data_IF_047400550225
#
_entry.id   IF_047400550225
#
_cell.length_a   1.000
_cell.length_b   1.000
_cell.length_c   1.000
_cell.angle_alpha   90.00
_cell.angle_beta   90.00
_cell.angle_gamma   90.00
#
_symmetry.space_group_name_H-M   'P 1'
#
loop_
_entity.id
_entity.type
_entity.pdbx_description
1 polymer ?
#
# COMPACT_ATOMS: atom_id res chain seq x y z
N UNK A 1 -47.90 35.26 -20.40
CA UNK A 1 -48.08 33.50 -20.59
C UNK A 1 -47.72 33.02 -21.58
N UNK A 2 -47.75 32.87 -22.48
CA UNK A 2 -47.55 31.40 -23.56
C UNK A 2 -45.80 31.93 -23.80
N UNK A 3 -45.45 32.76 -23.77
CA UNK A 3 -44.16 32.73 -24.06
C UNK A 3 -43.11 32.87 -22.80
N UNK A 4 -43.60 33.34 -21.70
CA UNK A 4 -43.04 32.76 -20.70
C UNK A 4 -42.78 31.61 -19.75
N UNK A 5 -44.19 31.07 -19.91
CA UNK A 5 -43.77 29.56 -19.95
C UNK A 5 -42.99 28.99 -20.81
N UNK A 6 -42.66 28.92 -22.26
CA UNK A 6 -41.88 28.43 -23.02
C UNK A 6 -40.44 28.72 -22.45
N UNK A 7 -39.97 30.19 -21.88
CA UNK A 7 -38.73 30.41 -21.41
C UNK A 7 -38.37 29.73 -20.49
N UNK A 8 -39.61 29.54 -19.33
CA UNK A 8 -39.41 29.20 -18.19
C UNK A 8 -39.04 27.39 -18.05
N UNK A 9 -39.84 26.51 -19.30
CA UNK A 9 -39.64 25.84 -19.61
C UNK A 9 -38.00 25.31 -20.16
N UNK A 10 -37.63 26.27 -21.02
CA UNK A 10 -36.17 26.16 -21.84
C UNK A 10 -35.32 26.35 -20.33
N UNK A 11 -35.33 26.82 -19.86
CA UNK A 11 -34.47 27.26 -18.54
C UNK A 11 -34.34 26.31 -18.05
N UNK A 12 -35.25 25.93 -17.83
CA UNK A 12 -35.24 24.56 -17.04
C UNK A 12 -34.84 22.93 -17.66
N UNK A 13 -34.76 22.89 -18.89
CA UNK A 13 -34.48 22.04 -19.90
C UNK A 13 -32.44 22.16 -19.48
N UNK A 14 -32.09 23.74 -19.46
CA UNK A 14 -31.11 23.95 -19.76
C UNK A 14 -30.28 23.58 -18.39
N UNK A 15 -30.92 23.52 -16.94
CA UNK A 15 -30.59 23.60 -15.83
C UNK A 15 -30.37 21.99 -15.83
N UNK A 16 -31.64 20.89 -16.34
CA UNK A 16 -31.29 18.88 -16.12
C UNK A 16 -29.97 19.45 -17.19
N UNK A 17 -29.94 19.86 -18.56
CA UNK A 17 -28.73 19.52 -19.35
C UNK A 17 -27.65 19.36 -18.71
N UNK A 18 -27.17 20.70 -18.02
CA UNK A 18 -25.88 21.31 -17.50
C UNK A 18 -26.17 20.01 -16.26
N UNK A 19 -27.17 19.70 -15.27
CA UNK A 19 -26.73 18.97 -14.51
C UNK A 19 -26.38 17.54 -14.42
N UNK A 20 -27.16 17.16 -15.77
CA UNK A 20 -26.89 15.76 -16.74
C UNK A 20 -25.22 15.59 -16.89
N UNK A 21 -24.91 16.71 -17.91
CA UNK A 21 -23.34 16.95 -17.73
C UNK A 21 -22.39 16.49 -17.00
N UNK A 22 -22.68 17.33 -16.08
CA UNK A 22 -22.36 17.40 -14.44
C UNK A 22 -22.37 16.13 -13.59
N UNK A 23 -23.17 14.96 -14.09
CA UNK A 23 -23.01 13.62 -13.35
C UNK A 23 -22.38 12.43 -14.07
N UNK A 24 -22.65 13.11 -15.25
CA UNK A 24 -21.28 12.10 -16.06
C UNK A 24 -20.30 12.20 -15.47
N UNK A 25 -19.52 13.02 -15.95
CA UNK A 25 -18.26 13.88 -15.03
C UNK A 25 -17.99 13.27 -13.87
N UNK A 26 -18.66 13.48 -12.81
CA UNK A 26 -18.35 12.81 -11.67
C UNK A 26 -18.51 11.18 -11.30
N UNK A 27 -19.38 10.54 -12.37
CA UNK A 27 -19.62 9.34 -12.05
C UNK A 27 -18.19 8.68 -12.71
N UNK A 28 -17.63 9.23 -13.73
CA UNK A 28 -16.80 9.23 -14.55
C UNK A 28 -15.26 9.31 -14.08
N UNK A 29 -15.27 9.88 -12.85
CA UNK A 29 -14.21 10.56 -11.78
C UNK A 29 -14.13 9.55 -10.70
N UNK A 30 -15.63 9.38 -10.28
CA UNK A 30 -15.65 8.12 -9.35
C UNK A 30 -15.23 6.74 -9.76
N UNK A 31 -15.38 6.15 -10.95
CA UNK A 31 -15.25 5.25 -11.52
C UNK A 31 -13.62 5.05 -12.03
N UNK A 32 -12.87 6.23 -12.19
CA UNK A 32 -11.38 6.11 -12.04
C UNK A 32 -10.38 6.14 -10.91
N UNK A 33 -11.26 7.35 -9.90
CA UNK A 33 -10.69 6.98 -8.65
C UNK A 33 -10.64 5.08 -7.84
N UNK A 34 -12.23 4.88 -8.26
CA UNK A 34 -12.73 3.90 -7.88
C UNK A 34 -11.58 2.83 -8.63
N UNK A 35 -10.89 2.79 -10.04
CA UNK A 35 -10.41 1.97 -10.53
C UNK A 35 -8.56 2.12 -10.12
N UNK A 36 -8.41 3.04 -9.76
CA UNK A 36 -6.92 3.15 -9.00
C UNK A 36 -7.05 2.48 -7.50
N UNK A 37 -8.13 2.69 -6.82
CA UNK A 37 -8.22 1.69 -5.43
C UNK A 37 -8.36 0.28 -5.32
N UNK A 38 -9.17 0.20 -6.53
CA UNK A 38 -9.41 -1.44 -6.86
C UNK A 38 -8.18 -2.14 -6.63
N UNK A 39 -8.41 -3.11 -5.41
CA UNK A 39 -7.49 -3.97 -4.81
C UNK A 39 -6.25 -2.81 -4.78
N UNK A 40 -6.13 -1.54 -4.24
CA UNK A 40 -5.33 -0.69 -4.35
C UNK A 40 -4.00 -1.09 -5.47
N UNK A 41 -4.35 -1.36 -6.30
CA UNK A 41 -3.20 -1.66 -6.98
C UNK A 41 -2.34 -0.13 -7.61
N UNK A 42 -2.74 0.45 -7.53
CA UNK A 42 -1.50 1.96 -7.58
C UNK A 42 -0.64 2.31 -6.36
N UNK A 43 -1.25 2.19 -5.38
CA UNK A 43 -0.33 2.03 -4.18
C UNK A 43 0.47 0.46 -4.27
N UNK A 44 0.10 -0.82 -4.53
CA UNK A 44 0.29 -1.72 -4.79
C UNK A 44 1.74 -1.51 -5.55
N UNK A 45 1.78 -1.29 -6.62
CA UNK A 45 2.81 -0.90 -7.86
C UNK A 45 3.54 0.29 -6.99
N UNK A 46 3.11 1.57 -6.35
CA UNK A 46 4.06 2.45 -5.65
C UNK A 46 4.95 1.54 -4.84
N UNK A 47 4.39 1.13 -3.89
CA UNK A 47 5.43 -0.09 -2.82
C UNK A 47 6.56 -0.39 -3.73
N UNK A 48 6.35 -1.79 -4.11
CA UNK A 48 6.67 -2.33 -5.23
C UNK A 48 7.83 -1.64 -5.86
N UNK A 49 7.63 -0.80 -6.54
CA UNK A 49 8.61 0.10 -7.35
C UNK A 49 9.50 0.57 -5.84
N UNK A 50 8.67 1.42 -4.93
CA UNK A 50 9.57 2.81 -4.11
C UNK A 50 10.77 1.73 -3.09
N UNK A 51 9.74 0.18 -2.63
CA UNK A 51 10.88 -0.33 -1.86
C UNK A 51 12.16 -0.96 -3.32
N UNK A 52 11.81 -1.50 -4.16
CA UNK A 52 12.61 -2.23 -5.36
C UNK A 52 13.92 -1.47 -5.34
N UNK A 53 13.54 0.09 -5.73
CA UNK A 53 14.41 1.26 -5.81
C UNK A 53 14.96 2.08 -4.24
N UNK A 54 15.03 1.35 -3.33
CA UNK A 54 15.84 1.42 -2.17
C UNK A 54 14.79 2.85 -1.52
N UNK A 55 13.54 3.14 -1.77
CA UNK A 55 13.40 4.14 -1.38
C UNK A 55 13.34 5.61 -1.65
N UNK A 56 13.46 5.25 -3.31
CA UNK A 56 14.02 6.47 -4.25
C UNK A 56 12.54 6.17 -4.91
N UNK A 57 11.34 7.09 -5.05
CA UNK A 57 10.56 7.58 -5.91
C UNK A 57 11.04 8.39 -7.24
N UNK A 58 10.76 7.80 -8.65
CA UNK A 58 10.73 8.44 -9.38
C UNK A 58 9.62 8.55 -10.47
N UNK A 59 8.99 9.69 -10.38
CA UNK A 59 7.49 9.66 -11.37
C UNK A 59 7.69 8.85 -12.82
N UNK A 60 9.16 9.47 -13.93
CA UNK A 60 9.22 9.13 -14.77
C UNK A 60 9.20 7.67 -14.93
N UNK A 61 10.14 7.21 -13.92
CA UNK A 61 10.82 5.50 -13.78
C UNK A 61 9.27 5.06 -13.43
N UNK A 62 8.32 5.01 -12.72
CA UNK A 62 7.19 4.81 -12.31
C UNK A 62 6.15 4.80 -13.35
N UNK A 63 6.30 5.88 -14.52
CA UNK A 63 5.41 5.75 -15.21
C UNK A 63 5.80 4.55 -16.60
N UNK A 64 7.09 4.34 -16.63
CA UNK A 64 7.56 3.48 -17.73
C UNK A 64 7.27 1.72 -16.92
N UNK A 65 7.42 1.58 -15.32
CA UNK A 65 6.67 0.59 -15.24
C UNK A 65 5.04 0.27 -15.28
N UNK A 66 4.40 1.50 -15.02
CA UNK A 66 2.96 1.37 -15.43
C UNK A 66 2.53 0.71 -16.71
N UNK A 67 3.41 1.34 -17.45
CA UNK A 67 2.95 1.06 -18.99
C UNK A 67 3.36 -0.33 -19.38
N UNK A 68 3.83 -1.00 -18.57
CA UNK A 68 3.86 -2.32 -19.15
C UNK A 68 3.00 -3.50 -18.00
N UNK A 69 2.59 -3.17 -16.91
CA UNK A 69 1.44 -3.69 -15.99
C UNK A 69 0.64 -3.33 -16.15
N UNK A 70 -0.26 -2.36 -16.25
CA UNK A 70 -1.19 -1.33 -16.00
C UNK A 70 -1.17 -0.52 -16.98
N UNK A 71 -1.70 -0.50 -18.44
CA UNK A 71 -1.75 0.48 -19.06
C UNK A 71 -2.99 1.32 -18.99
N UNK A 72 -3.95 1.02 -18.67
CA UNK A 72 -5.17 1.95 -17.68
C UNK A 72 -4.46 3.22 -16.69
N UNK A 73 -3.98 2.55 -15.65
CA UNK A 73 -3.50 3.17 -14.93
C UNK A 73 -1.99 4.81 -15.30
N UNK A 74 -1.10 3.69 -16.37
CA UNK A 74 -0.57 4.24 -17.05
C UNK A 74 -1.52 5.64 -18.18
N UNK A 75 -2.40 5.34 -18.35
CA UNK A 75 -2.91 6.48 -19.04
C UNK A 75 -3.45 7.79 -18.31
N UNK A 76 -3.96 7.38 -16.99
CA UNK A 76 -4.52 8.32 -16.27
C UNK A 76 -3.37 9.42 -15.47
N UNK A 77 -1.97 8.47 -15.50
CA UNK A 77 -1.46 8.99 -14.83
C UNK A 77 -0.61 9.87 -16.10
N UNK A 78 -0.13 9.45 -17.53
CA UNK A 78 0.34 10.04 -18.04
C UNK A 78 -0.36 11.11 -18.01
N UNK A 79 -1.59 11.46 -18.48
CA UNK A 79 -2.32 12.17 -19.03
C UNK A 79 -2.28 13.18 -17.91
N UNK A 80 -2.08 13.50 -16.67
CA UNK A 80 -2.27 14.42 -15.39
C UNK A 80 -3.63 14.11 -14.74
N UNK A 81 -4.07 12.83 -15.12
CA UNK A 81 -5.72 12.50 -13.98
C UNK A 81 -5.22 12.37 -13.11
N UNK A 82 -4.34 11.73 -12.62
CA UNK A 82 -3.32 11.02 -10.97
C UNK A 82 -2.55 11.83 -11.62
N UNK A 83 -2.34 12.98 -10.19
CA UNK A 83 -0.65 12.92 -9.99
C UNK A 83 -0.54 12.38 -8.31
N UNK A 84 0.83 13.01 -9.00
CA UNK A 84 2.11 12.18 -7.74
C UNK A 84 2.20 12.94 -6.85
N UNK A 85 1.76 13.39 -5.37
CA UNK A 85 2.13 14.51 -4.62
C UNK A 85 3.41 14.39 -3.62
N UNK A 86 4.21 14.87 -3.74
CA UNK A 86 5.65 14.73 -2.93
C UNK A 86 5.16 14.81 -1.59
N UNK A 87 4.85 16.15 -1.30
CA UNK A 87 4.67 16.50 0.20
C UNK A 87 3.76 15.48 0.87
N UNK A 88 2.65 14.49 0.21
CA UNK A 88 1.52 13.77 1.01
C UNK A 88 2.36 12.19 0.65
N UNK A 89 3.26 12.28 0.23
CA UNK A 89 3.74 10.49 -0.54
C UNK A 89 2.47 10.01 -1.15
N UNK A 90 2.04 10.74 -2.04
CA UNK A 90 0.40 10.42 -2.31
C UNK A 90 0.14 10.47 -3.68
N UNK A 91 -0.84 10.12 -3.95
CA UNK A 91 -1.52 10.26 -5.45
C UNK A 91 -2.92 11.10 -5.23
N UNK A 92 -3.34 11.92 -5.71
CA UNK A 92 -4.54 12.73 -6.04
C UNK A 92 -4.90 12.78 -7.72
N UNK A 93 -6.59 12.82 -7.92
CA UNK A 93 -7.01 12.45 -9.03
C UNK A 93 -6.63 14.47 -8.84
N UNK A 94 -6.32 14.74 -10.29
CA UNK A 94 -6.29 15.57 -10.58
C UNK A 94 -7.53 16.40 -11.30
N UNK A 95 -8.44 17.32 -10.68
CA UNK A 95 -9.53 17.56 -11.42
C UNK A 95 -9.26 19.55 -11.84
N UNK A 96 -8.28 20.32 -10.85
CA UNK A 96 -8.08 21.47 -10.92
C UNK A 96 -6.29 21.63 -11.10
N UNK A 97 -6.36 22.00 -12.24
CA UNK A 97 -4.32 21.95 -12.76
C UNK A 97 -3.76 22.88 -11.63
N UNK A 98 -4.52 23.96 -11.30
CA UNK A 98 -3.85 25.03 -10.45
C UNK A 98 -4.15 25.16 -9.13
N UNK A 99 -4.72 24.22 -9.21
CA UNK A 99 -5.30 24.26 -7.57
C UNK A 99 -4.16 22.74 -6.64
N UNK A 100 -3.69 23.13 -5.60
CA UNK A 100 -3.12 22.43 -4.69
C UNK A 100 -3.31 21.66 -3.02
N UNK A 101 -4.85 22.58 -3.26
CA UNK A 101 -6.12 21.77 -2.26
C UNK A 101 -6.03 20.54 -2.50
N UNK A 102 -6.19 19.22 -1.35
CA UNK A 102 -6.41 18.28 -1.37
C UNK A 102 -7.73 17.69 -0.51
N UNK A 103 -8.83 17.14 -0.77
CA UNK A 103 -9.67 16.63 -0.11
C UNK A 103 -9.55 14.97 0.39
N UNK A 104 -9.58 14.27 1.66
CA UNK A 104 -9.55 12.85 1.95
C UNK A 104 -10.96 12.63 2.20
N UNK A 105 -11.48 11.44 1.83
CA UNK A 105 -13.31 10.96 1.55
C UNK A 105 -13.76 10.01 3.17
N UNK A 106 -14.70 10.70 3.62
CA UNK A 106 -15.22 9.19 4.07
C UNK A 106 -17.02 10.52 3.59
N UNK A 107 -16.89 11.52 4.08
CA UNK A 107 -18.30 11.91 3.81
C UNK A 107 -18.49 13.24 2.63
N UNK A 108 -18.60 12.37 1.15
CA UNK A 108 -18.52 13.76 -0.39
C UNK A 108 -19.64 13.79 -0.57
N UNK A 109 -20.72 14.38 -1.06
CA UNK A 109 -21.65 14.60 -1.43
C UNK A 109 -21.83 15.45 -2.92
N UNK A 110 -22.55 15.48 -3.70
CA UNK A 110 -22.78 16.28 -4.96
C UNK A 110 -22.68 17.49 -4.79
N UNK A 111 -23.27 18.12 -4.07
CA UNK A 111 -23.09 18.99 -3.29
C UNK A 111 -21.93 20.42 -3.06
N UNK A 112 -20.96 19.37 -2.39
CA UNK A 112 -19.72 19.43 -2.01
C UNK A 112 -18.39 19.61 -3.17
N UNK A 113 -18.67 18.38 -4.00
CA UNK A 113 -18.39 18.26 -5.49
C UNK A 113 -18.37 19.15 -6.38
N UNK A 114 -20.09 19.98 -6.20
CA UNK A 114 -19.55 20.85 -7.42
C UNK A 114 -19.50 22.46 -6.56
N UNK A 115 -19.15 22.32 -5.94
CA UNK A 115 -18.33 23.76 -5.52
C UNK A 115 -17.50 23.68 -4.87
N UNK A 116 -16.03 22.77 -4.80
CA UNK A 116 -14.83 22.39 -4.17
C UNK A 116 -14.72 22.60 -5.84
N UNK A 117 -13.29 23.62 -5.13
CA UNK A 117 -12.01 24.03 -5.98
C UNK A 117 -10.73 22.86 -5.67
N UNK A 118 -11.14 21.91 -4.94
CA UNK A 118 -9.88 20.89 -4.38
C UNK A 118 -10.26 19.92 -6.05
N UNK A 119 -8.20 19.45 -5.56
CA UNK A 119 -8.39 17.89 -6.01
C UNK A 119 -8.45 16.92 -4.94
N UNK A 120 -8.51 15.38 -5.57
CA UNK A 120 -9.47 14.56 -4.53
C UNK A 120 -8.06 13.26 -4.04
N UNK A 121 -7.91 13.53 -3.12
CA UNK A 121 -6.72 12.72 -2.57
C UNK A 121 -7.12 11.36 -3.16
N UNK A 122 -6.34 10.23 -3.57
CA UNK A 122 -6.63 8.70 -3.87
C UNK A 122 -5.84 8.22 -2.16
N UNK A 123 -6.58 7.33 -1.59
CA UNK A 123 -6.25 7.47 -0.15
C UNK A 123 -5.22 6.39 -0.21
N UNK A 124 -4.62 6.05 0.56
CA UNK A 124 -3.03 5.10 0.50
C UNK A 124 -3.61 3.71 1.17
N UNK A 125 -4.90 3.71 2.42
CA UNK A 125 -5.49 2.58 2.49
C UNK A 125 -6.26 2.66 3.70
N UNK A 126 -7.53 2.06 3.39
CA UNK A 126 -8.40 1.28 4.44
C UNK A 126 -9.86 0.64 3.85
N UNK A 127 -9.94 0.27 2.44
CA UNK A 127 -10.78 -0.81 2.08
C UNK A 127 -9.92 -1.60 1.16
N UNK A 128 -10.45 -2.76 0.98
CA UNK A 128 -10.01 -3.80 0.35
C UNK A 128 -8.85 -4.34 0.41
N UNK A 129 -8.83 -5.39 1.54
CA UNK A 129 -8.11 -6.62 2.21
C UNK A 129 -7.17 -7.77 0.94
N UNK A 130 -6.32 -6.79 0.46
CA UNK A 130 -5.79 -7.77 -0.63
C UNK A 130 -4.56 -7.08 -1.12
N UNK A 131 -3.73 -5.92 -0.16
CA UNK A 131 -2.75 -5.31 -0.68
C UNK A 131 -1.51 -5.47 0.30
N UNK A 132 -2.04 -6.26 1.43
CA UNK A 132 -1.09 -6.84 2.95
C UNK A 132 -0.32 -8.02 2.24
N UNK A 133 0.77 -7.83 1.84
CA UNK A 133 1.59 -8.87 1.93
C UNK A 133 1.31 -10.29 2.82
N UNK A 134 1.37 -11.03 2.72
CA UNK A 134 0.84 -12.09 3.50
C UNK A 134 1.99 -12.26 4.14
N UNK A 135 1.92 -12.23 5.53
CA UNK A 135 2.76 -12.83 6.67
C UNK A 135 3.37 -13.59 6.49
N UNK A 136 4.47 -14.20 6.74
CA UNK A 136 5.57 -14.81 6.38
C UNK A 136 5.61 -15.76 5.17
N UNK A 137 5.72 -14.36 4.25
CA UNK A 137 5.96 -15.05 2.92
C UNK A 137 7.06 -14.22 2.47
N UNK A 138 7.98 -14.49 1.39
CA UNK A 138 9.42 -14.15 1.29
C UNK A 138 9.08 -13.98 -0.33
N UNK A 139 8.60 -12.43 -0.67
CA UNK A 139 8.42 -12.44 -1.94
C UNK A 139 10.02 -11.72 -2.54
N UNK A 140 9.48 -12.26 -4.24
CA UNK A 140 11.16 -11.86 -4.96
C UNK A 140 10.74 -10.34 -6.15
N UNK A 141 11.33 -9.60 -5.94
CA UNK A 141 11.05 -8.47 -6.89
C UNK A 141 11.64 -9.15 -8.52
N UNK A 142 10.36 -9.12 -9.27
CA UNK A 142 10.28 -9.68 -10.67
C UNK A 142 9.51 -9.14 -11.54
N UNK A 143 9.38 -9.02 -12.82
CA UNK A 143 9.04 -8.39 -13.82
C UNK A 143 8.13 -7.11 -12.84
N UNK A 144 8.87 -6.31 -12.87
CA UNK A 144 8.22 -4.89 -12.20
C UNK A 144 7.63 -5.10 -10.66
N UNK A 145 7.24 -6.33 -10.05
CA UNK A 145 6.60 -6.48 -8.97
C UNK A 145 7.19 -7.39 -7.84
N UNK A 146 6.57 -7.35 -6.56
CA UNK A 146 6.87 -8.18 -5.52
C UNK A 146 6.04 -9.51 -6.02
N UNK A 147 6.57 -11.22 -5.94
CA UNK A 147 5.66 -11.74 -6.35
C UNK A 147 6.00 -12.99 -5.62
N UNK A 148 5.14 -13.35 -4.66
CA UNK A 148 5.62 -14.55 -3.93
C UNK A 148 6.48 -16.14 -4.44
N UNK A 149 7.60 -16.35 -3.55
CA UNK A 149 8.79 -17.04 -4.09
C UNK A 149 8.57 -18.24 -3.43
N UNK A 150 8.47 -17.97 -1.94
CA UNK A 150 8.60 -19.22 -0.87
C UNK A 150 8.09 -18.87 0.19
N UNK A 151 7.45 -19.84 1.46
CA UNK A 151 7.46 -19.58 2.98
C UNK A 151 8.40 -19.12 3.57
N UNK A 152 8.44 -18.23 4.44
CA UNK A 152 9.04 -17.86 5.28
C UNK A 152 9.84 -18.94 6.54
N UNK A 153 11.14 -19.05 5.98
CA UNK A 153 11.31 -20.29 7.40
C UNK A 153 11.22 -20.01 8.60
N UNK A 154 10.38 -19.71 9.57
CA UNK A 154 10.04 -19.44 10.69
C UNK A 154 11.26 -20.05 11.71
N UNK A 155 11.77 -21.44 11.37
CA UNK A 155 12.67 -22.36 12.30
C UNK A 155 13.92 -21.00 12.37
N UNK A 156 14.27 -20.11 11.58
CA UNK A 156 15.67 -19.83 12.28
C UNK A 156 15.38 -18.85 12.61
N UNK A 157 14.73 -17.74 12.97
CA UNK A 157 14.13 -16.75 14.23
C UNK A 157 14.04 -17.89 15.10
N UNK A 158 13.58 -19.43 15.27
CA UNK A 158 13.11 -20.43 16.50
C UNK A 158 14.61 -20.77 17.27
N UNK A 159 15.54 -21.19 16.08
CA UNK A 159 16.57 -21.69 16.51
C UNK A 159 17.85 -20.38 17.15
N UNK A 160 17.50 -19.30 16.46
CA UNK A 160 18.30 -18.08 17.11
C UNK A 160 17.74 -17.76 18.43
N UNK A 161 16.56 -17.76 19.15
CA UNK A 161 15.81 -17.32 19.87
C UNK A 161 16.22 -18.36 20.85
N UNK A 162 16.27 -19.66 20.63
CA UNK A 162 16.50 -20.80 21.50
C UNK A 162 18.10 -20.66 22.09
N UNK A 163 18.66 -20.23 21.08
CA UNK A 163 20.38 -20.03 21.50
C UNK A 163 20.90 -18.85 22.33
N UNK A 164 19.80 -17.78 22.26
CA UNK A 164 20.31 -16.62 23.10
C UNK A 164 19.67 -16.66 24.21
N UNK A 165 18.56 -17.40 24.52
CA UNK A 165 17.73 -17.98 25.53
C UNK A 165 18.51 -19.11 26.35
N UNK A 166 19.59 -19.77 26.20
CA UNK A 166 19.67 -21.03 26.26
C UNK A 166 18.69 -22.25 26.81
N UNK A 167 17.97 -22.32 25.96
CA UNK A 167 16.68 -23.11 26.30
C UNK A 167 17.20 -25.04 25.54
N UNK A 168 16.89 -26.00 26.02
CA UNK A 168 16.78 -27.02 25.61
C UNK A 168 15.82 -27.05 23.76
N UNK A 169 14.81 -26.63 24.91
CA UNK A 169 13.81 -26.27 23.75
C UNK A 169 12.63 -25.39 23.86
N UNK A 170 12.71 -24.75 22.80
CA UNK A 170 11.58 -22.96 22.75
C UNK A 170 10.76 -23.57 22.76
N UNK A 171 9.71 -22.91 23.38
CA UNK A 171 7.85 -22.86 23.24
C UNK A 171 7.76 -21.28 22.28
N UNK A 172 7.69 -21.64 21.07
CA UNK A 172 7.26 -20.89 20.17
C UNK A 172 6.08 -21.59 19.12
N UNK A 173 5.31 -22.81 19.23
CA UNK A 173 4.77 -23.52 18.74
C UNK A 173 3.16 -23.22 19.32
N UNK A 174 2.99 -22.03 18.48
CA UNK A 174 1.72 -22.38 17.95
C UNK A 174 0.26 -21.04 17.62
N UNK A 175 0.42 -20.03 18.49
CA UNK A 175 -0.72 -19.29 18.56
C UNK A 175 -0.24 -17.58 18.27
N UNK A 176 0.60 -17.50 17.26
CA UNK A 176 0.08 -15.97 15.89
C UNK A 176 -1.11 -16.68 15.67
N UNK A 177 -2.04 -17.50 15.77
CA UNK A 177 -3.40 -17.29 15.84
C UNK A 177 -3.99 -16.96 15.87
N UNK A 178 -4.84 -16.12 15.68
CA UNK A 178 -5.85 -14.84 15.70
C UNK A 178 -6.51 -14.54 16.91
N UNK A 179 -5.97 -14.94 18.01
CA UNK A 179 -7.11 -15.06 19.17
C UNK A 179 -6.26 -14.31 20.27
N UNK A 180 -5.00 -14.21 20.00
CA UNK A 180 -3.59 -13.75 20.80
C UNK A 180 -3.04 -12.53 20.70
N UNK A 181 -3.79 -11.39 19.78
CA UNK A 181 -3.33 -10.16 18.92
C UNK A 181 -1.93 -9.88 19.62
N UNK A 182 -2.34 -9.76 20.95
CA UNK A 182 -0.99 -8.77 21.93
C UNK A 182 0.11 -9.52 21.87
N UNK A 183 0.79 -10.97 21.42
CA UNK A 183 2.08 -11.02 21.74
C UNK A 183 2.20 -11.06 20.19
N UNK A 184 2.20 -11.20 19.39
CA UNK A 184 2.81 -11.42 17.75
C UNK A 184 2.70 -9.86 17.19
N UNK A 185 3.83 -9.68 16.90
CA UNK A 185 4.50 -8.55 16.68
C UNK A 185 5.02 -8.50 14.73
N UNK A 186 4.79 -7.24 14.00
CA UNK A 186 5.04 -7.36 12.40
C UNK A 186 5.56 -6.47 12.19
N UNK A 187 7.01 -6.94 11.39
CA UNK A 187 7.99 -5.79 11.02
C UNK A 187 7.85 -6.49 9.20
N UNK A 188 7.89 -5.24 8.28
CA UNK A 188 7.80 -5.22 6.63
C UNK A 188 9.17 -5.08 6.63
N UNK A 189 9.93 -6.34 5.90
CA UNK A 189 11.43 -5.98 5.54
C UNK A 189 11.62 -5.96 4.21
N UNK A 190 12.59 -5.17 3.71
CA UNK A 190 13.16 -5.57 2.32
C UNK A 190 14.69 -5.67 2.21
N UNK A 191 15.09 -6.93 2.01
CA UNK A 191 16.46 -7.32 1.81
C UNK A 191 17.14 -7.29 0.20
N UNK A 192 17.78 -6.54 0.51
CA UNK A 192 18.62 -6.19 -0.53
C UNK A 192 19.66 -7.14 -0.49
N UNK A 193 20.71 -7.25 -1.51
CA UNK A 193 22.18 -8.27 -1.65
C UNK A 193 23.59 -7.93 -0.94
N UNK A 194 22.87 -6.56 -0.07
CA UNK A 194 23.78 -6.26 1.13
C UNK A 194 23.38 -5.54 2.23
N UNK A 195 22.23 -5.32 2.02
CA UNK A 195 21.82 -4.75 3.30
C UNK A 195 19.80 -4.96 3.78
N UNK A 196 19.89 -5.25 4.94
CA UNK A 196 18.32 -5.50 5.82
C UNK A 196 18.01 -4.40 6.33
N UNK A 197 16.16 -3.87 5.71
CA UNK A 197 16.22 -2.46 5.62
C UNK A 197 14.68 -2.76 6.76
N UNK A 198 14.01 -1.85 7.99
CA UNK A 198 12.70 -2.52 8.01
C UNK A 198 12.01 -1.32 7.44
N UNK A 199 10.86 -1.65 7.03
CA UNK A 199 9.91 -0.40 6.04
C UNK A 199 9.17 0.01 7.52
N UNK A 200 8.53 -0.85 8.40
CA UNK A 200 7.64 -0.82 9.33
C UNK A 200 7.86 -1.66 10.46
N UNK A 201 7.89 -1.86 12.07
CA UNK A 201 8.05 -2.80 12.08
C UNK A 201 7.35 -2.50 13.90
N UNK A 202 6.83 -3.38 14.56
CA UNK A 202 6.20 -3.08 16.12
C UNK A 202 6.85 -4.20 16.82
N UNK A 203 8.61 -4.37 16.72
CA UNK A 203 9.16 -5.17 17.33
C UNK A 203 9.77 -4.29 18.19
N UNK A 204 10.42 -4.82 19.14
CA UNK A 204 11.75 -3.94 20.13
C UNK A 204 12.99 -4.14 19.57
N UNK A 205 13.53 -2.87 19.87
CA UNK A 205 15.03 -3.09 19.62
C UNK A 205 15.91 -4.40 19.39
N UNK A 206 15.71 -4.70 20.34
CA UNK A 206 16.42 -5.98 20.51
C UNK A 206 16.20 -7.24 19.40
N UNK A 207 14.95 -7.33 19.72
CA UNK A 207 14.03 -8.13 18.66
C UNK A 207 14.62 -8.00 16.94
N UNK A 208 14.43 -6.87 16.68
CA UNK A 208 14.29 -6.16 15.31
C UNK A 208 16.20 -6.53 15.15
N UNK A 209 16.89 -6.28 15.84
CA UNK A 209 18.46 -6.52 15.72
C UNK A 209 18.58 -7.83 15.34
N UNK A 210 17.85 -8.77 15.84
CA UNK A 210 18.09 -10.47 16.21
C UNK A 210 17.71 -10.89 14.25
N UNK A 211 16.20 -10.56 13.97
CA UNK A 211 15.79 -10.50 12.89
C UNK A 211 16.43 -10.06 11.63
N UNK A 212 17.20 -9.16 11.71
CA UNK A 212 17.60 -8.33 10.64
C UNK A 212 19.00 -9.40 10.52
N UNK A 213 19.65 -9.83 12.03
CA UNK A 213 20.84 -11.09 12.05
C UNK A 213 20.93 -11.84 10.88
N UNK A 214 19.53 -12.53 11.43
CA UNK A 214 19.06 -13.92 10.59
C UNK A 214 18.74 -13.28 9.14
N UNK A 215 18.04 -12.57 8.56
CA UNK A 215 17.57 -12.13 7.20
C UNK A 215 19.05 -12.17 6.51
N UNK A 216 20.08 -11.25 7.29
CA UNK A 216 21.18 -10.56 6.84
C UNK A 216 21.94 -12.34 6.44
N UNK A 217 21.94 -12.97 7.57
CA UNK A 217 22.99 -14.37 7.57
C UNK A 217 22.38 -15.35 6.12
N UNK A 218 20.80 -15.25 6.02
CA UNK A 218 20.30 -16.64 5.58
C UNK A 218 19.91 -15.56 4.03
N UNK A 219 19.59 -14.04 3.46
CA UNK A 219 19.21 -13.89 2.34
C UNK A 219 20.19 -13.23 1.75
N UNK A 220 20.71 -11.65 2.04
CA UNK A 220 21.41 -11.13 1.91
C UNK A 220 22.67 -11.49 0.63
N UNK A 221 23.31 -12.69 0.54
CA UNK A 221 24.27 -13.38 -0.51
C UNK A 221 23.28 -13.49 -1.77
N UNK A 222 21.93 -13.28 -2.10
CA UNK A 222 21.41 -12.91 -3.04
C UNK A 222 21.45 -11.95 -3.83
N UNK A 223 21.53 -12.04 -5.26
CA UNK A 223 21.12 -11.18 -6.50
C UNK A 223 19.73 -9.95 -6.37
N UNK A 224 19.19 -10.77 -5.51
CA UNK A 224 17.78 -10.43 -5.86
C UNK A 224 17.44 -9.60 -4.91
N UNK A 225 16.09 -8.35 -4.86
CA UNK A 225 15.46 -7.71 -3.72
C UNK A 225 14.52 -8.61 -3.14
N UNK A 226 14.42 -8.90 -1.83
CA UNK A 226 13.42 -9.61 -1.75
C UNK A 226 12.60 -8.85 -0.24
N UNK A 227 11.41 -9.22 -0.50
CA UNK A 227 10.65 -8.62 1.33
C UNK A 227 10.22 -9.84 1.45
N UNK A 228 10.05 -9.81 3.13
CA UNK A 228 9.25 -10.33 3.97
C UNK A 228 8.35 -9.80 4.54
N UNK A 229 7.10 -10.02 4.98
CA UNK A 229 6.64 -9.60 6.26
C UNK A 229 7.07 -10.51 7.34
N UNK A 230 7.30 -10.05 8.71
CA UNK A 230 7.41 -11.07 9.87
C UNK A 230 6.85 -11.05 10.52
N UNK A 231 5.98 -12.22 10.96
CA UNK A 231 5.32 -11.94 12.35
C UNK A 231 5.70 -13.15 13.28
N UNK A 232 5.90 -12.63 14.60
CA UNK A 232 7.11 -13.30 15.36
C UNK A 232 6.86 -12.28 16.82
N UNK A 233 6.53 -13.41 18.00
CA UNK A 233 6.66 -12.73 19.65
C UNK A 233 8.13 -11.75 19.42
N UNK A 234 8.22 -10.72 19.96
CA UNK A 234 9.62 -10.07 21.04
C UNK A 234 10.62 -11.48 21.74
N UNK A 235 11.55 -11.02 21.66
CA UNK A 235 12.58 -12.28 22.65
C UNK A 235 12.20 -11.63 23.93
N UNK A 236 12.14 -10.80 24.51
CA UNK A 236 11.46 -10.62 25.97
C UNK A 236 9.81 -11.29 25.80
N UNK A 237 9.18 -11.40 25.25
CA UNK A 237 8.16 -12.52 25.49
C UNK A 237 8.43 -13.91 25.15
N UNK A 238 9.08 -14.62 24.35
CA UNK A 238 9.28 -15.78 24.52
C UNK A 238 10.06 -16.52 25.64
N UNK A 239 9.86 -17.80 25.45
CA UNK A 239 9.71 -18.11 26.55
C UNK A 239 10.88 -19.78 26.56
N UNK A 240 11.38 -20.52 27.23
CA UNK A 240 11.51 -22.42 27.04
C UNK A 240 10.52 -23.16 27.53
N UNK A 241 10.63 -23.99 26.84
CA UNK A 241 10.31 -25.23 27.40
C UNK A 241 11.10 -25.97 28.39
N UNK A 242 10.57 -26.37 29.53
CA UNK A 242 11.19 -26.50 30.70
C UNK A 242 10.40 -28.30 30.30
N UNK A 243 11.07 -29.03 29.37
CA UNK A 243 10.41 -30.73 28.97
C UNK A 243 11.56 -31.60 30.38
N UNK A 244 10.78 -32.15 31.24
CA UNK A 244 11.24 -32.93 32.40
C UNK A 244 11.27 -33.93 31.45
#
# INVERSE_FOLDING_TARGET
MRKEVITIVAIILLLLAGAGFLFVKYAQQKTAVYYAEKESRLYRYYYDYYYAHNKRFSATKFLKVLSRKDPELYELLKNGKIAYYPEEEGFAYQRYASSQNFVSFDDFTFAKFLFSDANIAIEPIMSFSKIDYETDVIYQYKNDSFIEKEVFNKRLLIDKYTQLLHCKKLFLEEDCLSYNYNLCKEATTVIFPKEVVFVKSSFEPESEAIIKQVLQTHYTNTNDTLMVVVNFPNLSEAKCLNIN
#
